data_IF_875171809431
#
_entry.id   IF_875171809431
#
_cell.length_a   1.000
_cell.length_b   1.000
_cell.length_c   1.000
_cell.angle_alpha   90.00
_cell.angle_beta   90.00
_cell.angle_gamma   90.00
#
_symmetry.space_group_name_H-M   'P 1'
#
loop_
_entity.id
_entity.type
_entity.pdbx_description
1 polymer ?
#
# COMPACT_ATOMS: atom_id res chain seq x y z
N UNK A 1 14.06 -1.71 -2.19
CA UNK A 1 12.68 -1.71 -2.34
C UNK A 1 11.33 -1.80 -1.14
N UNK A 2 11.70 -2.83 -0.39
CA UNK A 2 10.35 -2.63 0.95
C UNK A 2 10.22 -1.39 1.69
N UNK A 3 11.21 -0.43 1.80
CA UNK A 3 11.30 0.02 2.81
C UNK A 3 10.58 1.40 2.26
N UNK A 4 10.25 1.83 0.65
CA UNK A 4 9.20 2.29 -0.03
C UNK A 4 7.74 1.98 0.50
N UNK A 5 7.68 0.47 0.22
CA UNK A 5 6.48 -0.03 0.42
C UNK A 5 6.21 0.24 2.29
N UNK A 6 6.69 0.22 3.15
CA UNK A 6 6.98 0.66 4.55
C UNK A 6 6.56 2.11 4.68
N UNK A 7 7.24 2.85 3.75
CA UNK A 7 6.26 4.30 4.17
C UNK A 7 5.06 4.72 3.23
N UNK A 8 5.07 4.15 2.30
CA UNK A 8 3.80 4.39 1.70
C UNK A 8 2.68 3.72 2.51
N UNK A 9 2.81 2.53 3.13
CA UNK A 9 1.80 1.92 4.19
C UNK A 9 1.40 3.02 5.67
N UNK A 10 3.12 3.25 5.96
CA UNK A 10 2.75 4.61 7.42
C UNK A 10 2.02 5.71 6.83
N UNK A 11 2.38 6.37 5.81
CA UNK A 11 1.78 7.63 5.19
C UNK A 11 0.04 7.41 4.86
N UNK A 12 0.05 6.04 4.62
CA UNK A 12 -1.62 5.66 4.59
C UNK A 12 -2.09 5.97 6.19
N UNK A 13 -1.52 5.41 6.76
CA UNK A 13 -1.98 5.36 8.29
C UNK A 13 -2.60 6.75 8.59
N UNK A 14 -1.85 8.14 8.26
CA UNK A 14 -1.82 9.43 8.61
C UNK A 14 -3.35 10.13 7.61
N UNK A 15 -3.76 9.20 6.96
CA UNK A 15 -4.88 9.71 6.06
C UNK A 15 -6.41 10.04 7.02
N UNK A 16 -7.00 10.71 6.96
CA UNK A 16 -8.32 11.11 7.55
C UNK A 16 -9.05 10.08 7.44
N UNK A 17 -10.14 9.55 8.37
CA UNK A 17 -11.14 8.73 8.31
C UNK A 17 -12.05 8.81 7.29
N UNK A 18 -12.19 10.08 7.00
CA UNK A 18 -13.57 10.93 6.02
C UNK A 18 -12.89 10.60 4.70
N UNK A 19 -11.48 11.08 4.39
CA UNK A 19 -11.17 10.92 3.21
C UNK A 19 -10.77 9.03 2.79
N UNK A 20 -10.59 8.69 3.68
CA UNK A 20 -10.50 6.98 3.35
C UNK A 20 -11.76 6.36 3.05
N UNK A 21 -12.91 6.84 4.04
CA UNK A 21 -14.36 6.72 3.51
C UNK A 21 -14.84 7.16 2.04
N UNK A 22 -14.52 8.36 1.76
CA UNK A 22 -14.77 9.02 0.58
C UNK A 22 -14.71 8.49 -0.64
N UNK A 23 -13.18 7.44 -0.43
CA UNK A 23 -12.38 6.66 -1.58
C UNK A 23 -12.18 4.97 -0.90
N UNK A 24 -13.76 4.56 -0.82
CA UNK A 24 -13.44 3.49 -0.51
C UNK A 24 -13.19 2.63 -1.71
N UNK A 25 -13.36 2.61 -2.40
CA UNK A 25 -12.30 1.81 -3.70
C UNK A 25 -11.31 1.25 -3.86
N UNK A 26 -10.26 1.81 -2.69
CA UNK A 26 -9.12 2.20 -2.80
C UNK A 26 -8.85 1.12 -1.27
N UNK A 27 -8.13 -0.10 -1.20
CA UNK A 27 -7.46 -1.01 -0.30
C UNK A 27 -6.77 -0.46 0.92
N UNK A 28 -7.50 0.54 1.76
CA UNK A 28 -6.56 1.42 2.40
C UNK A 28 -6.06 0.52 3.48
N UNK A 29 -6.74 -0.38 4.23
CA UNK A 29 -6.32 -1.35 5.35
C UNK A 29 -5.59 -2.17 4.73
N UNK A 30 -5.32 -2.75 3.63
CA UNK A 30 -4.31 -3.46 3.00
C UNK A 30 -3.26 -2.62 2.95
N UNK A 31 -3.01 -1.36 2.31
CA UNK A 31 -1.75 -0.35 2.33
C UNK A 31 -1.35 -0.49 3.32
N UNK A 32 -1.92 0.23 4.46
CA UNK A 32 -1.61 0.33 5.98
C UNK A 32 -1.01 -1.16 6.68
N UNK A 33 -1.38 -2.05 6.16
CA UNK A 33 -0.94 -3.07 6.50
C UNK A 33 0.12 -3.78 6.12
N UNK A 34 0.96 -3.06 4.96
CA UNK A 34 2.14 -3.42 4.21
C UNK A 34 3.33 -3.62 4.87
N UNK A 35 3.17 -2.56 6.16
CA UNK A 35 4.39 -2.53 6.69
C UNK A 35 4.88 -3.65 7.58
N UNK A 36 3.76 -4.43 8.00
CA UNK A 36 3.64 -5.71 9.02
C UNK A 36 4.05 -6.95 8.41
N UNK A 37 3.64 -7.01 7.80
CA UNK A 37 3.80 -8.31 6.89
C UNK A 37 5.10 -7.88 6.05
N UNK A 38 5.97 -6.75 5.92
CA UNK A 38 7.41 -6.94 5.24
C UNK A 38 8.45 -6.99 6.73
N UNK A 39 7.78 -6.83 7.70
CA UNK A 39 8.74 -6.72 9.04
C UNK A 39 8.53 -7.65 9.81
N UNK A 40 7.46 -8.72 9.74
CA UNK A 40 7.30 -9.84 10.51
C UNK A 40 7.33 -10.91 9.49
N UNK A 41 6.86 -11.25 7.97
CA UNK A 41 6.74 -12.48 7.52
C UNK A 41 7.83 -12.80 6.41
N UNK A 42 9.38 -11.73 6.56
CA UNK A 42 10.21 -11.46 5.84
C UNK A 42 10.91 -13.14 5.14
N UNK A 43 10.49 -13.77 6.06
CA UNK A 43 11.23 -15.02 5.66
C UNK A 43 10.16 -15.83 4.71
N UNK A 44 8.88 -15.67 4.83
CA UNK A 44 7.70 -16.28 3.45
C UNK A 44 7.55 -15.24 2.81
N UNK A 45 7.91 -13.97 2.43
CA UNK A 45 7.55 -13.43 1.50
C UNK A 45 7.51 -13.91 0.52
N UNK A 46 6.24 -13.43 -0.46
CA UNK A 46 6.09 -14.03 -2.11
C UNK A 46 6.76 -13.03 -2.94
N UNK A 47 7.70 -12.94 -3.02
CA UNK A 47 8.72 -12.01 -3.97
C UNK A 47 7.95 -11.23 -5.62
N UNK A 48 7.26 -12.95 -5.79
CA UNK A 48 6.50 -12.19 -6.92
C UNK A 48 5.08 -11.35 -6.55
N UNK A 49 4.77 -11.48 -5.27
CA UNK A 49 3.79 -10.65 -4.57
C UNK A 49 4.23 -9.23 -4.62
N UNK A 50 5.09 -9.48 -4.41
CA UNK A 50 6.05 -7.87 -4.16
C UNK A 50 6.25 -7.41 -5.21
N UNK A 51 6.63 -8.42 -6.15
CA UNK A 51 6.81 -7.87 -7.77
C UNK A 51 5.63 -7.30 -8.26
N UNK A 52 4.15 -7.72 -8.33
CA UNK A 52 3.09 -7.57 -8.53
C UNK A 52 2.72 -6.21 -7.85
N UNK A 53 2.86 -5.99 -6.75
CA UNK A 53 2.29 -4.55 -5.81
C UNK A 53 2.87 -3.79 -6.63
N UNK A 54 4.43 -3.57 -6.98
CA UNK A 54 4.98 -2.96 -7.79
C UNK A 54 4.90 -1.94 -8.85
N UNK A 55 5.00 -3.07 -9.61
CA UNK A 55 4.71 -2.83 -11.38
C UNK A 55 2.95 -2.64 -11.70
N UNK A 56 2.78 -2.94 -10.86
CA UNK A 56 0.86 -3.01 -11.32
C UNK A 56 -0.04 -2.09 -9.97
N UNK A 57 0.00 -2.46 -9.12
CA UNK A 57 -0.79 -1.74 -7.62
C UNK A 57 -0.31 -0.46 -7.23
N UNK A 58 0.67 -0.22 -7.08
CA UNK A 58 1.26 0.93 -6.81
C UNK A 58 1.08 2.16 -7.77
N UNK A 59 1.57 1.55 -9.57
CA UNK A 59 1.12 2.58 -10.48
C UNK A 59 -0.43 2.61 -11.02
N UNK A 60 -0.90 1.74 -10.29
CA UNK A 60 -2.63 2.17 -10.63
C UNK A 60 -3.18 3.22 -9.44
N UNK A 61 -2.42 2.82 -8.01
CA UNK A 61 -2.92 3.66 -7.16
C UNK A 61 -2.60 5.12 -7.13
N UNK A 62 -1.41 5.66 -7.79
CA UNK A 62 -0.40 6.98 -8.10
C UNK A 62 -1.87 7.32 -9.50
N UNK A 63 -2.10 6.95 -10.33
CA UNK A 63 -2.87 7.12 -11.37
C UNK A 63 -4.15 7.99 -10.63
N UNK A 64 -4.70 6.92 -9.79
CA UNK A 64 -6.13 6.86 -8.87
C UNK A 64 -6.15 8.42 -8.10
N UNK A 65 -4.73 8.24 -7.65
CA UNK A 65 -4.33 9.71 -7.07
C UNK A 65 -3.77 11.10 -7.37
N UNK A 66 -3.40 10.72 -9.02
CA UNK A 66 -3.15 12.31 -9.66
C UNK A 66 -5.01 12.70 -10.31
N UNK A 67 -5.95 12.21 -10.64
CA UNK A 67 -7.32 12.05 -10.69
C UNK A 67 -7.80 12.49 -10.19
N UNK A 68 -7.38 12.46 -8.69
CA UNK A 68 -8.45 13.29 -7.81
C UNK A 68 -8.42 14.52 -7.33
#
# INVERSE_FOLDING_TARGET
MLRRITIIGEATKRLSLKFRQKHSDVPWKKIAGMRDVITHDYDEIDLTEIWTVITENIPELLQYLENL
#
